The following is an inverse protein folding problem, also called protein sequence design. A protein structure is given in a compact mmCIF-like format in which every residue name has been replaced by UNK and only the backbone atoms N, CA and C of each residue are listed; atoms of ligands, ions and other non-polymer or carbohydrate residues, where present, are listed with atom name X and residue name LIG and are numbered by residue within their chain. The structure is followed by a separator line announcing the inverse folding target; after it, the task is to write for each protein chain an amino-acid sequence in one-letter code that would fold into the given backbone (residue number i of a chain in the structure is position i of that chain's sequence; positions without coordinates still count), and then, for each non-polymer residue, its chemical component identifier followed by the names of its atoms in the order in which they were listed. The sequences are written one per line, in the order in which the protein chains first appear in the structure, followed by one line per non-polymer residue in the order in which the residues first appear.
data_IF_341200048505
#
_entry.id   IF_341200048505
#
_cell.length_a   1.000
_cell.length_b   1.000
_cell.length_c   1.000
_cell.angle_alpha   90.00
_cell.angle_beta   90.00
_cell.angle_gamma   90.00
#
_symmetry.space_group_name_H-M   'P 1'
#
loop_
_entity.id
_entity.type
_entity.pdbx_description
1 polymer ?
#
# COMPACT_ATOMS: atom_id res chain seq x y z
N UNK A 1 -3.37 18.58 -13.54
CA UNK A 1 -5.08 18.06 -14.06
C UNK A 1 -5.95 17.20 -12.94
N UNK A 2 -6.97 17.60 -12.27
CA UNK A 2 -7.79 16.89 -11.89
C UNK A 2 -7.82 15.32 -11.39
N UNK A 3 -8.38 14.90 -12.75
CA UNK A 3 -7.92 13.65 -13.38
C UNK A 3 -6.80 12.69 -12.76
N UNK A 4 -5.48 13.29 -13.60
CA UNK A 4 -4.28 13.11 -12.91
C UNK A 4 -4.06 12.75 -11.47
N UNK A 5 -4.12 13.11 -10.85
CA UNK A 5 -4.16 13.35 -9.12
C UNK A 5 -5.03 12.21 -8.82
N UNK A 6 -6.38 11.81 -9.49
CA UNK A 6 -7.13 10.59 -9.19
C UNK A 6 -6.74 9.62 -9.86
N UNK A 7 -6.59 9.30 -11.06
CA UNK A 7 -5.68 8.53 -11.37
C UNK A 7 -4.36 7.76 -10.45
N UNK A 8 -3.62 8.55 -10.42
CA UNK A 8 -2.32 8.34 -9.54
C UNK A 8 -2.68 7.40 -7.92
N UNK A 9 -3.88 8.44 -7.74
CA UNK A 9 -4.66 7.77 -6.43
C UNK A 9 -4.94 6.43 -6.19
N UNK A 10 -5.49 6.34 -7.57
CA UNK A 10 -6.26 4.80 -7.59
C UNK A 10 -5.23 3.67 -7.80
N UNK A 11 -4.24 3.82 -8.67
CA UNK A 11 -3.33 2.95 -8.83
C UNK A 11 -2.52 2.51 -7.64
N UNK A 12 -1.85 4.13 -6.56
CA UNK A 12 -1.73 3.53 -5.59
C UNK A 12 -2.25 2.73 -4.62
N UNK A 13 -3.75 3.22 -4.48
CA UNK A 13 -4.52 2.51 -3.80
C UNK A 13 -4.88 1.08 -3.90
N UNK A 14 -5.08 0.79 -5.29
CA UNK A 14 -5.41 -0.56 -6.05
C UNK A 14 -3.81 -1.36 -5.65
N UNK A 15 -2.93 -1.27 -5.74
CA UNK A 15 -1.52 -1.67 -5.43
C UNK A 15 -1.29 -1.83 -4.36
N UNK A 16 -1.64 -0.93 -2.96
CA UNK A 16 -1.60 -1.49 -1.88
C UNK A 16 -2.74 -2.26 -1.23
N UNK A 17 -3.89 -2.18 -2.17
CA UNK A 17 -5.16 -3.27 -1.22
C UNK A 17 -5.16 -4.35 -1.85
N UNK A 18 -4.53 -4.68 -3.22
CA UNK A 18 -4.09 -6.17 -3.30
C UNK A 18 -2.78 -6.31 -2.62
N UNK A 19 -1.91 -6.12 -2.17
CA UNK A 19 -0.88 -6.50 -1.35
C UNK A 19 -1.50 -6.82 0.27
N UNK A 20 -2.28 -6.06 0.94
CA UNK A 20 -2.85 -6.25 1.81
C UNK A 20 -4.00 -7.26 2.03
N UNK A 21 -4.71 -7.53 0.68
CA UNK A 21 -5.29 -8.13 0.67
C UNK A 21 -5.14 -9.48 0.72
N UNK A 22 -3.87 -10.05 0.23
CA UNK A 22 -3.29 -11.06 0.01
C UNK A 22 -1.97 -11.39 1.23
N UNK A 23 -2.04 -10.03 2.23
CA UNK A 23 -1.30 -10.49 3.34
C UNK A 23 -2.63 -11.00 4.41
N UNK A 24 -3.52 -10.66 4.39
CA UNK A 24 -4.90 -11.41 5.22
C UNK A 24 -5.56 -12.18 4.91
N UNK A 25 -5.28 -12.94 3.92
CA UNK A 25 -5.36 -14.25 3.16
C UNK A 25 -4.08 -15.40 3.99
N UNK A 26 -2.61 -14.89 4.21
CA UNK A 26 -1.85 -15.19 4.69
C UNK A 26 -2.28 -15.50 6.22
N UNK A 27 -2.71 -14.48 6.95
CA UNK A 27 -3.18 -14.61 8.08
C UNK A 27 -4.51 -15.25 8.55
N UNK A 28 -5.37 -15.88 7.44
CA UNK A 28 -6.65 -16.57 8.08
C UNK A 28 -6.24 -17.74 6.89
N UNK A 29 -5.27 -18.42 6.49
CA UNK A 29 -5.52 -19.14 6.02
C UNK A 29 -6.15 -20.68 6.40
N UNK A 30 -5.93 -20.69 7.51
CA UNK A 30 -7.05 -22.02 8.70
C UNK A 30 -8.38 -22.13 8.05
N UNK A 31 -8.68 -20.63 8.26
CA UNK A 31 -9.91 -20.28 8.27
C UNK A 31 -10.97 -20.54 6.93
N UNK A 32 -9.73 -20.06 6.26
CA UNK A 32 -10.02 -19.73 4.72
C UNK A 32 -10.14 -21.72 4.15
N UNK A 33 -9.14 -22.58 4.45
CA UNK A 33 -9.11 -23.94 4.12
C UNK A 33 -10.63 -24.33 4.69
N UNK A 34 -11.12 -24.27 6.30
CA UNK A 34 -12.21 -24.60 6.68
C UNK A 34 -13.30 -24.32 6.01
N UNK A 35 -13.33 -23.13 5.56
CA UNK A 35 -14.33 -22.92 4.51
C UNK A 35 -14.09 -23.63 3.05
N UNK A 36 -13.30 -24.29 2.89
CA UNK A 36 -13.07 -24.52 1.50
C UNK A 36 -13.11 -23.54 0.55
N UNK A 37 -12.13 -22.63 0.83
CA UNK A 37 -11.66 -21.30 -0.32
C UNK A 37 -10.61 -21.75 -0.89
N UNK A 38 -9.98 -21.26 -1.80
CA UNK A 38 -8.89 -21.63 -2.89
C UNK A 38 -8.17 -20.30 -2.95
N UNK A 39 -7.82 -19.50 -2.02
CA UNK A 39 -6.92 -18.09 -1.76
C UNK A 39 -5.50 -18.41 -2.37
N UNK A 40 -4.63 -17.43 -2.51
CA UNK A 40 -3.42 -17.48 -3.24
C UNK A 40 -2.69 -18.42 -2.05
N UNK A 41 -2.58 -18.03 -1.20
CA UNK A 41 -1.74 -18.92 -0.01
C UNK A 41 -1.94 -20.44 0.14
N UNK A 42 -3.33 -20.82 0.02
CA UNK A 42 -3.97 -22.24 -0.13
C UNK A 42 -3.06 -22.75 -1.23
N UNK A 43 -2.97 -22.30 -2.47
CA UNK A 43 -2.93 -22.92 -3.59
C UNK A 43 -1.67 -22.99 -4.17
N UNK A 44 -0.78 -21.39 -3.45
CA UNK A 44 0.50 -21.21 -4.05
C UNK A 44 1.56 -21.43 -2.76
N UNK A 45 1.43 -21.49 -1.44
CA UNK A 45 1.82 -21.66 0.00
C UNK A 45 2.14 -20.19 0.07
N UNK A 46 2.20 -20.12 1.58
CA UNK A 46 2.43 -19.05 2.13
C UNK A 46 3.66 -17.52 2.09
N UNK A 47 4.70 -18.13 1.47
CA UNK A 47 6.23 -18.11 1.00
C UNK A 47 5.87 -17.06 0.10
N UNK A 48 5.23 -18.12 -1.41
CA UNK A 48 5.14 -16.92 -2.47
C UNK A 48 3.95 -15.92 -2.64
N UNK A 49 3.03 -16.52 -1.79
CA UNK A 49 2.10 -15.20 -1.42
C UNK A 49 2.54 -14.37 -0.93
N UNK A 50 3.50 -14.14 0.33
CA UNK A 50 4.00 -13.15 0.71
C UNK A 50 5.07 -12.42 -0.08
N UNK A 51 5.91 -13.25 -0.58
CA UNK A 51 7.09 -12.36 -1.82
C UNK A 51 5.69 -11.38 -3.11
N UNK A 52 4.87 -12.54 -3.28
CA UNK A 52 3.53 -11.85 -4.39
C UNK A 52 3.25 -10.14 -3.42
N UNK A 53 2.59 -10.34 -2.44
CA UNK A 53 2.05 -9.29 -1.73
C UNK A 53 3.18 -7.90 -1.57
N UNK A 54 4.47 -8.96 -1.34
CA UNK A 54 5.39 -7.81 -1.21
C UNK A 54 6.04 -6.64 -2.23
N UNK A 55 5.94 -7.82 -3.78
CA UNK A 55 6.06 -7.09 -4.45
C UNK A 55 5.19 -5.65 -5.29
N UNK A 56 4.20 -6.20 -4.46
CA UNK A 56 2.77 -5.40 -5.09
C UNK A 56 3.07 -4.29 -3.79
N UNK A 57 3.60 -4.35 -2.58
CA UNK A 57 3.20 -3.13 -1.62
C UNK A 57 4.98 -2.14 -2.37
N UNK A 58 5.47 -2.74 -3.16
CA UNK A 58 6.94 -1.77 -3.07
C UNK A 58 6.55 -1.43 -4.80
N UNK A 59 5.78 -2.00 -5.57
CA UNK A 59 5.02 -1.42 -6.66
C UNK A 59 3.77 -0.12 -6.35
N UNK A 60 3.41 -0.09 -5.44
CA UNK A 60 2.31 0.89 -4.57
C UNK A 60 3.20 1.89 -4.32
N UNK A 61 4.26 1.57 -3.23
CA UNK A 61 5.06 2.62 -3.12
C UNK A 61 5.54 3.65 -3.50
N UNK A 62 6.24 2.93 -5.01
CA UNK A 62 7.30 3.41 -6.11
C UNK A 62 5.72 4.29 -6.71
N UNK A 63 4.61 4.17 -6.93
CA UNK A 63 3.84 4.91 -7.89
C UNK A 63 3.37 6.22 -6.70
N UNK A 64 3.74 6.43 -5.46
CA UNK A 64 3.65 7.16 -4.57
C UNK A 64 4.22 8.48 -5.06
N UNK A 65 5.22 8.07 -5.55
CA UNK A 65 6.44 9.45 -6.29
C UNK A 65 5.91 9.99 -7.13
N UNK A 66 4.55 9.40 -8.09
CA UNK A 66 4.00 10.12 -9.53
C UNK A 66 3.64 11.73 -9.47
N UNK A 67 2.58 11.74 -8.32
CA UNK A 67 2.41 13.00 -7.81
C UNK A 67 3.22 14.38 -8.11
N UNK A 68 4.51 13.66 -7.15
CA UNK A 68 5.84 14.97 -7.69
C UNK A 68 6.12 14.99 -8.49
N UNK A 69 6.45 14.09 -9.22
CA UNK A 69 7.11 13.93 -10.68
C UNK A 69 6.67 14.19 -11.91
N UNK A 70 5.42 14.51 -11.97
CA UNK A 70 4.62 14.87 -13.37
C UNK A 70 4.20 16.44 -12.46
N UNK A 71 4.63 17.01 -11.62
CA UNK A 71 4.72 18.00 -10.89
C UNK A 71 2.80 18.85 -10.66
N UNK A 72 2.14 17.68 -10.17
CA UNK A 72 0.95 17.68 -9.47
C UNK A 72 1.42 18.43 -8.11
N UNK A 73 1.88 18.19 -7.14
CA UNK A 73 1.89 18.86 -5.99
C UNK A 73 3.65 18.98 -5.94
N UNK A 74 3.90 19.70 -5.27
CA UNK A 74 4.93 20.27 -4.48
C UNK A 74 6.07 19.55 -3.52
N UNK A 75 6.84 20.45 -3.26
CA UNK A 75 8.02 19.30 -2.46
C UNK A 75 7.63 19.19 -0.97
N UNK A 76 6.56 19.78 -0.46
CA UNK A 76 5.96 19.71 0.35
C UNK A 76 5.30 17.51 0.76
N UNK A 77 4.36 18.16 -0.46
CA UNK A 77 3.79 16.66 -0.56
C UNK A 77 4.97 15.36 -0.84
N UNK A 78 6.23 15.71 -1.34
CA UNK A 78 6.91 14.66 -1.59
C UNK A 78 8.20 13.96 0.13
N UNK A 79 7.82 15.23 0.40
CA UNK A 79 8.99 15.40 1.96
C UNK A 79 7.76 14.01 3.09
N UNK A 80 6.09 14.61 2.92
CA UNK A 80 5.69 13.96 3.65
C UNK A 80 5.41 12.06 3.30
N UNK A 81 5.19 12.09 1.55
CA UNK A 81 5.22 10.59 1.24
C UNK A 81 6.54 9.98 1.52
N UNK A 82 7.58 10.34 1.80
CA UNK A 82 9.18 10.05 1.77
C UNK A 82 8.96 9.42 2.91
N UNK A 83 8.55 10.06 4.06
CA UNK A 83 8.20 10.02 5.54
C UNK A 83 7.49 8.70 5.29
N UNK A 84 6.44 8.87 5.03
CA UNK A 84 5.39 7.34 5.19
C UNK A 84 6.01 5.98 4.80
N UNK A 85 7.03 5.98 3.53
CA UNK A 85 7.16 5.40 3.24
C UNK A 85 8.15 4.48 3.35
N UNK A 86 9.35 5.40 4.15
CA UNK A 86 9.80 4.70 4.95
C UNK A 86 8.86 3.47 6.66
N UNK A 87 7.67 4.33 6.95
CA UNK A 87 7.24 2.79 7.53
C UNK A 87 6.61 1.57 6.49
N UNK A 88 6.56 1.57 5.03
CA UNK A 88 6.62 1.24 4.47
C UNK A 88 7.75 -0.25 4.42
N UNK A 89 8.86 0.41 4.07
CA UNK A 89 10.17 -0.56 4.64
C UNK A 89 10.01 -1.15 5.88
N UNK A 90 9.98 -0.89 6.70
CA UNK A 90 9.21 -1.67 8.34
C UNK A 90 8.41 -2.62 8.15
N UNK A 91 7.46 -2.30 7.79
CA UNK A 91 6.01 -3.25 6.93
C UNK A 91 6.91 -4.27 6.02
N UNK A 92 7.40 -4.09 5.53
CA UNK A 92 7.88 -5.15 4.08
C UNK A 92 9.01 -6.16 5.39
N UNK A 93 9.67 -5.26 6.01
CA UNK A 93 10.52 -5.87 7.38
C UNK A 93 10.15 -7.16 8.29
N UNK A 94 8.35 -6.87 8.68
CA UNK A 94 7.83 -7.10 9.65
C UNK A 94 7.08 -8.27 8.60
N UNK A 95 6.64 -7.90 7.83
CA UNK A 95 5.78 -8.96 7.31
C UNK A 95 6.17 -10.56 7.03
N UNK A 96 8.04 -10.76 7.08
CA UNK A 96 8.32 -11.87 7.35
C UNK A 96 8.16 -12.72 8.64
N UNK A 97 7.84 -11.35 9.59
CA UNK A 97 8.22 -12.40 11.06
C UNK A 97 6.37 -12.33 11.94
N UNK A 98 5.57 -11.59 11.17
CA UNK A 98 4.13 -11.10 11.55
C UNK A 98 3.65 -10.66 10.70
N UNK A 99 2.86 -11.56 9.49
CA UNK A 99 1.78 -11.11 8.59
C UNK A 99 0.74 -10.25 8.96
N UNK A 100 0.08 -10.34 10.50
CA UNK A 100 -0.81 -10.05 10.99
C UNK A 100 -0.73 -8.37 11.35
N UNK A 101 0.85 -8.22 11.42
CA UNK A 101 0.68 -6.60 12.23
C UNK A 101 1.13 -6.01 11.16
N UNK A 102 2.27 -6.93 9.71
CA UNK A 102 2.31 -5.90 8.64
C UNK A 102 0.86 -5.51 7.75
N UNK A 103 -0.12 -6.22 8.23
CA UNK A 103 -1.39 -5.84 7.80
C UNK A 103 -2.01 -4.81 7.79
N UNK A 104 -2.04 -4.76 9.57
CA UNK A 104 -2.19 -3.48 9.91
C UNK A 104 -1.80 -2.44 9.98
N UNK A 105 -0.38 -2.14 9.91
CA UNK A 105 0.63 -1.61 9.70
C UNK A 105 0.43 -0.79 8.21
N UNK A 106 -0.13 -1.51 7.26
CA UNK A 106 0.12 -1.31 5.88
C UNK A 106 -1.40 -0.54 5.89
N UNK A 107 -2.41 -0.95 6.68
CA UNK A 107 -3.83 -0.25 6.41
C UNK A 107 -3.55 1.40 7.47
N UNK A 108 -2.53 1.67 8.26
CA UNK A 108 -2.23 3.14 8.78
C UNK A 108 -1.76 3.68 7.18
N UNK A 109 -0.92 3.06 6.93
CA UNK A 109 -0.11 3.53 5.77
C UNK A 109 -1.16 4.32 4.84
N UNK A 110 -2.19 3.11 4.24
CA UNK A 110 -2.80 3.56 3.59
C UNK A 110 -3.91 4.82 3.49
N UNK A 111 -3.88 5.20 4.94
CA UNK A 111 -4.78 5.90 5.60
C UNK A 111 -3.79 7.50 5.38
N UNK A 112 -2.77 7.14 6.07
CA UNK A 112 -1.50 7.86 5.96
C UNK A 112 -1.29 8.90 4.49
N UNK A 113 -1.20 7.82 3.31
CA UNK A 113 -1.29 7.94 1.99
C UNK A 113 -2.85 9.31 1.42
N UNK A 114 -3.49 8.63 1.78
CA UNK A 114 -4.85 9.38 1.41
C UNK A 114 -5.09 10.78 2.53
N UNK A 115 -4.42 10.66 3.74
CA UNK A 115 -4.26 12.27 4.40
C UNK A 115 -3.21 12.94 3.70
N UNK A 116 -2.11 12.46 3.12
CA UNK A 116 -1.03 13.62 2.54
C UNK A 116 -1.76 14.03 1.08
N UNK A 117 -2.40 13.01 0.49
CA UNK A 117 -3.01 13.42 -0.85
C UNK A 117 -3.99 14.74 -0.36
N UNK A 118 -4.87 14.33 0.51
CA UNK A 118 -6.12 15.19 0.98
C UNK A 118 -5.46 16.83 1.49
N UNK A 119 -4.26 17.04 2.47
CA UNK A 119 -3.66 17.72 2.84
C UNK A 119 -2.92 18.46 1.54
N UNK A 120 -1.97 18.12 0.07
CA UNK A 120 -1.40 18.40 -0.20
C UNK A 120 -2.25 19.05 -1.07
N UNK A 121 -3.57 18.48 -1.86
CA UNK A 121 -4.08 19.51 -2.55
C UNK A 121 -4.87 20.09 -1.94
N UNK A 122 -5.31 20.57 -0.68
CA UNK A 122 -5.66 21.97 0.21
C UNK A 122 -4.68 22.77 -0.16
N UNK A 123 -3.58 22.67 0.04
CA UNK A 123 -2.01 23.75 -0.20
C UNK A 123 -1.98 24.02 -1.88
N UNK A 124 -2.05 22.64 -2.17
CA UNK A 124 -2.24 23.32 -3.73
C UNK A 124 -3.53 24.39 -4.58
N UNK A 125 -4.35 24.26 -3.38
CA UNK A 125 -5.26 25.21 -3.96
C UNK A 125 -5.19 26.38 -3.31
N UNK A 126 -4.83 27.25 -2.75
CA UNK A 126 -4.31 28.17 -1.25
C UNK A 126 -3.04 28.82 -1.88
N UNK A 127 -2.18 27.79 -2.52
CA UNK A 127 -0.63 28.67 -3.39
C UNK A 127 -1.33 28.83 -4.95
#
# INVERSE_FOLDING_TARGET
NKMEAVGMLFICSFLANISREIMKDIDDIKGDKEMGSSTLPIIYGEKKSLLISQIFLLSGMVTTFLPYVYNIFGVQYLFMISVLNIFVFWTLYISKKNVSRAEKSLKIEMYGVLFVFFVSKIIDQIA
#
